data_IF_712876590291
#
_entry.id   IF_712876590291
#
_cell.length_a   1.000
_cell.length_b   1.000
_cell.length_c   1.000
_cell.angle_alpha   90.00
_cell.angle_beta   90.00
_cell.angle_gamma   90.00
#
_symmetry.space_group_name_H-M   'P 1'
#
loop_
_entity.id
_entity.type
_entity.pdbx_description
1 polymer ?
#
# COMPACT_ATOMS: atom_id res chain seq x y z
N UNK A 1 -2.27 10.12 -27.64
CA UNK A 1 -3.00 8.81 -27.30
C UNK A 1 -1.82 8.21 -26.31
N UNK A 2 -1.78 8.78 -24.94
CA UNK A 2 -1.38 7.70 -23.82
C UNK A 2 -2.32 6.22 -23.74
N UNK A 3 -1.48 5.11 -23.67
CA UNK A 3 -2.41 4.16 -23.37
C UNK A 3 -2.21 4.50 -22.28
N UNK A 4 -3.58 4.15 -21.43
CA UNK A 4 -3.60 4.11 -19.85
C UNK A 4 -3.18 2.25 -19.42
N UNK A 5 -1.85 2.59 -19.12
CA UNK A 5 -1.06 1.04 -18.92
C UNK A 5 -2.47 0.85 -17.53
N UNK A 6 -3.22 -0.07 -17.48
CA UNK A 6 -3.77 -0.50 -16.38
C UNK A 6 -2.71 -1.36 -15.21
N UNK A 7 -2.42 -0.27 -13.92
CA UNK A 7 -1.64 -0.70 -13.01
C UNK A 7 -1.94 -1.87 -12.82
N UNK A 8 -1.12 -3.43 -12.66
CA UNK A 8 -1.70 -4.10 -12.36
C UNK A 8 -1.18 -4.67 -10.77
N UNK A 9 -1.95 -5.34 -9.83
CA UNK A 9 -1.96 -5.49 -8.77
C UNK A 9 -0.04 -6.40 -8.37
N UNK A 10 0.26 -6.84 -9.41
CA UNK A 10 1.63 -7.20 -9.06
C UNK A 10 2.66 -6.67 -9.02
N UNK A 11 2.50 -4.99 -9.90
CA UNK A 11 2.94 -4.02 -9.83
C UNK A 11 3.80 -3.35 -8.00
N UNK A 12 2.44 -3.48 -7.45
CA UNK A 12 2.64 -2.96 -5.88
C UNK A 12 2.98 -4.25 -5.32
N UNK A 13 3.46 -5.57 -5.69
CA UNK A 13 3.83 -7.00 -4.77
C UNK A 13 2.62 -7.33 -4.63
N UNK A 14 1.59 -7.29 -4.92
CA UNK A 14 0.05 -7.61 -4.47
C UNK A 14 -0.72 -8.81 -5.42
N UNK A 15 -1.39 -9.93 -4.72
CA UNK A 15 -2.32 -10.57 -5.72
C UNK A 15 -3.84 -9.96 -5.92
N UNK A 16 -3.82 -8.85 -5.23
CA UNK A 16 -5.35 -7.96 -5.37
C UNK A 16 -4.86 -6.74 -5.07
N UNK A 17 -5.45 -5.97 -5.65
CA UNK A 17 -5.76 -4.53 -4.54
C UNK A 17 -6.64 -4.52 -3.64
N UNK A 18 -7.25 -5.67 -2.98
CA UNK A 18 -8.09 -5.55 -1.63
C UNK A 18 -6.95 -6.27 -0.48
N UNK A 19 -5.47 -6.43 -0.76
CA UNK A 19 -4.54 -6.82 0.08
C UNK A 19 -4.11 -5.44 0.66
N UNK A 20 -4.18 -4.27 0.12
CA UNK A 20 -3.85 -2.93 0.37
C UNK A 20 -4.73 -2.86 1.98
N UNK A 21 -6.02 -3.19 1.75
CA UNK A 21 -7.06 -3.10 2.83
C UNK A 21 -7.10 -3.70 4.08
N UNK A 22 -6.88 -4.97 3.38
CA UNK A 22 -7.13 -6.27 4.26
C UNK A 22 -5.21 -6.78 4.40
N UNK A 23 -4.80 -6.60 5.80
CA UNK A 23 -3.69 -7.20 5.94
C UNK A 23 -4.35 -9.01 6.67
N UNK A 24 -4.02 -9.74 5.40
CA UNK A 24 -4.35 -11.45 6.23
C UNK A 24 -3.51 -11.72 7.52
N UNK A 25 -4.00 -11.74 8.28
CA UNK A 25 -3.95 -12.32 9.72
C UNK A 25 -2.30 -12.84 8.84
N UNK A 26 -0.88 -12.85 9.91
CA UNK A 26 0.20 -13.44 9.38
C UNK A 26 -0.04 -14.54 9.17
N UNK A 27 0.05 -15.30 8.42
CA UNK A 27 0.41 -17.04 7.86
C UNK A 27 2.14 -17.19 8.89
N UNK A 28 1.38 -18.65 9.47
CA UNK A 28 2.73 -19.07 9.31
C UNK A 28 3.80 -18.87 8.39
N UNK A 29 5.21 -18.46 8.87
CA UNK A 29 5.89 -18.64 7.65
C UNK A 29 6.36 -17.10 7.36
N UNK A 30 5.60 -16.14 7.41
CA UNK A 30 5.33 -14.69 7.53
C UNK A 30 6.21 -14.34 8.95
N UNK A 31 7.26 -14.99 9.13
CA UNK A 31 8.28 -14.43 10.22
C UNK A 31 9.45 -13.24 9.05
N UNK A 32 8.99 -12.59 8.24
CA UNK A 32 10.00 -11.60 7.45
C UNK A 32 9.92 -10.27 8.16
N UNK A 33 9.47 -10.26 9.56
CA UNK A 33 9.87 -9.44 10.50
C UNK A 33 10.95 -9.88 11.24
N UNK A 34 11.32 -11.23 11.54
CA UNK A 34 12.39 -12.09 12.08
C UNK A 34 13.42 -12.65 11.19
N UNK A 35 14.38 -11.72 11.16
CA UNK A 35 15.41 -12.20 10.62
C UNK A 35 16.35 -13.83 10.47
N UNK A 36 16.06 -14.32 12.05
CA UNK A 36 16.51 -15.50 11.96
C UNK A 36 15.79 -16.79 11.43
N UNK A 37 14.64 -16.23 11.53
CA UNK A 37 13.48 -17.34 10.91
C UNK A 37 13.47 -17.73 9.69
N UNK A 38 13.88 -16.40 9.01
CA UNK A 38 13.52 -16.47 7.45
C UNK A 38 15.00 -16.75 6.93
N UNK A 39 16.34 -16.51 7.44
CA UNK A 39 17.12 -17.22 7.39
C UNK A 39 17.16 -18.78 7.37
N UNK A 40 16.89 -19.53 8.38
CA UNK A 40 17.07 -20.47 8.56
C UNK A 40 15.77 -21.34 8.09
N UNK A 41 15.03 -20.67 7.27
CA UNK A 41 14.06 -21.65 6.37
C UNK A 41 14.68 -21.19 4.95
N UNK A 42 15.21 -20.21 4.86
CA UNK A 42 16.00 -20.26 3.43
C UNK A 42 17.34 -21.22 3.33
N UNK A 43 18.55 -21.52 4.25
CA UNK A 43 18.90 -21.99 4.46
C UNK A 43 18.79 -23.56 5.03
N UNK A 44 17.10 -24.66 5.18
CA UNK A 44 16.63 -25.43 4.67
C UNK A 44 16.73 -25.91 3.22
N UNK A 45 16.26 -24.77 2.82
CA UNK A 45 16.28 -24.94 1.17
C UNK A 45 17.31 -25.06 0.46
N UNK A 46 18.25 -24.18 0.66
CA UNK A 46 19.30 -23.99 0.05
C UNK A 46 20.48 -25.02 0.00
N UNK A 47 20.39 -25.80 1.61
CA UNK A 47 20.49 -27.07 1.78
C UNK A 47 22.31 -26.81 1.41
N UNK A 48 23.34 -25.62 1.59
CA UNK A 48 24.52 -25.51 1.45
C UNK A 48 25.62 -26.26 2.33
N UNK A 49 26.00 -27.33 1.56
CA UNK A 49 27.44 -28.56 2.11
C UNK A 49 28.56 -28.03 2.27
N UNK A 50 29.03 -27.35 0.84
CA UNK A 50 30.32 -26.55 1.15
C UNK A 50 30.65 -25.35 1.80
N UNK A 51 31.84 -25.04 2.25
CA UNK A 51 31.99 -23.70 2.28
C UNK A 51 32.13 -22.24 1.97
N UNK A 52 31.89 -22.63 0.66
CA UNK A 52 32.39 -21.62 -0.19
C UNK A 52 30.01 -21.73 -0.84
N UNK A 53 29.67 -22.46 -1.22
CA UNK A 53 28.12 -23.00 -0.90
C UNK A 53 27.61 -21.78 -0.09
N UNK A 54 27.88 -22.58 1.36
CA UNK A 54 27.76 -21.42 2.49
C UNK A 54 27.36 -20.01 2.14
N UNK A 55 28.81 -19.76 2.48
CA UNK A 55 29.14 -18.14 1.63
C UNK A 55 27.95 -17.54 0.81
N UNK A 56 27.62 -18.30 -0.49
CA UNK A 56 27.37 -17.64 -1.33
C UNK A 56 25.49 -17.86 -0.74
N UNK A 57 25.51 -19.01 -0.17
CA UNK A 57 23.67 -19.02 0.34
C UNK A 57 23.16 -17.83 1.37
N UNK A 58 24.18 -17.22 2.10
CA UNK A 58 24.19 -16.62 3.49
C UNK A 58 24.00 -15.17 2.27
N UNK A 59 24.81 -14.91 1.03
CA UNK A 59 24.48 -13.85 0.17
C UNK A 59 23.36 -13.56 -0.34
N UNK A 60 22.72 -15.11 -1.00
CA UNK A 60 21.15 -14.74 -1.75
C UNK A 60 20.25 -14.57 -0.42
N UNK A 61 20.76 -15.46 0.83
CA UNK A 61 19.12 -14.82 2.17
C UNK A 61 19.12 -13.23 2.20
N UNK A 62 20.54 -12.87 2.36
CA UNK A 62 20.41 -11.49 2.47
C UNK A 62 19.84 -10.91 1.58
N UNK A 63 19.99 -11.22 0.07
CA UNK A 63 19.16 -10.09 -0.84
C UNK A 63 17.72 -10.92 -1.00
N UNK A 64 17.34 -11.59 -0.45
CA UNK A 64 16.01 -12.00 -0.65
C UNK A 64 15.44 -11.50 0.71
N UNK A 65 15.77 -11.22 1.86
CA UNK A 65 15.75 -10.68 2.81
C UNK A 65 15.36 -9.09 2.43
N UNK A 66 16.38 -8.38 1.91
CA UNK A 66 16.59 -7.37 1.33
C UNK A 66 15.18 -6.67 0.56
N UNK A 67 14.90 -7.90 -0.76
CA UNK A 67 13.54 -7.80 -1.47
C UNK A 67 12.16 -7.60 -0.70
N UNK A 68 11.99 -8.89 0.34
CA UNK A 68 10.71 -8.79 1.43
C UNK A 68 10.94 -7.50 1.98
N UNK A 69 11.65 -6.89 2.69
CA UNK A 69 11.85 -5.57 3.21
C UNK A 69 11.33 -4.38 2.36
N UNK A 70 11.60 -4.41 1.47
CA UNK A 70 11.39 -3.49 -0.17
C UNK A 70 9.31 -3.91 0.08
N UNK A 71 9.16 -4.80 -0.47
CA UNK A 71 7.68 -5.09 -1.29
C UNK A 71 7.00 -4.83 0.24
N UNK A 72 8.03 -4.83 1.80
CA UNK A 72 6.87 -4.22 2.55
C UNK A 72 6.43 -2.69 2.71
N UNK A 73 7.63 -2.56 2.45
CA UNK A 73 7.53 -0.70 2.83
C UNK A 73 6.70 0.03 1.48
N UNK A 74 6.60 -0.92 0.35
CA UNK A 74 6.19 -0.93 -0.95
C UNK A 74 3.84 -0.64 -0.27
N UNK A 75 3.97 -1.69 0.54
CA UNK A 75 2.45 -1.91 0.75
C UNK A 75 2.57 -0.45 1.93
N UNK A 76 3.28 -0.38 2.70
CA UNK A 76 3.15 0.70 3.98
C UNK A 76 2.83 1.70 2.78
N UNK A 77 3.43 2.23 2.27
CA UNK A 77 3.70 3.73 1.00
C UNK A 77 1.93 3.23 0.91
N UNK A 78 1.98 2.68 -0.34
CA UNK A 78 0.42 2.49 -1.27
C UNK A 78 -0.77 2.89 -0.04
N UNK A 79 -0.62 1.67 1.13
CA UNK A 79 -1.58 1.95 1.97
C UNK A 79 -2.13 3.03 3.15
N UNK A 80 -0.54 3.68 3.10
CA UNK A 80 -0.50 4.93 3.76
C UNK A 80 -1.64 5.96 2.65
N UNK A 81 -1.17 5.87 1.61
CA UNK A 81 -2.07 7.25 1.00
C UNK A 81 -3.50 6.35 0.74
N UNK A 82 -3.53 5.12 0.44
CA UNK A 82 -5.24 4.71 0.35
C UNK A 82 -6.07 6.03 2.02
N UNK A 83 -5.59 5.37 2.79
CA UNK A 83 -5.89 6.10 4.49
C UNK A 83 -6.09 7.51 4.21
N UNK A 84 -4.56 8.32 3.40
CA UNK A 84 -5.02 9.81 3.32
C UNK A 84 -6.02 10.42 2.17
N UNK A 85 -6.30 9.34 1.10
CA UNK A 85 -7.68 9.74 0.33
C UNK A 85 -8.50 9.25 0.86
N UNK A 86 -9.19 8.04 1.72
CA UNK A 86 -10.23 7.78 2.43
C UNK A 86 -10.62 9.49 3.34
N UNK A 87 -9.17 9.95 4.07
CA UNK A 87 -9.77 11.36 5.07
C UNK A 87 -9.80 12.44 4.39
N UNK A 88 -9.32 12.67 2.74
CA UNK A 88 -9.80 13.71 1.91
C UNK A 88 -11.08 13.40 1.67
N UNK A 89 -11.47 12.47 1.24
CA UNK A 89 -13.04 12.42 0.44
C UNK A 89 -13.87 12.53 1.74
N UNK A 90 -13.59 12.30 2.56
CA UNK A 90 -14.73 12.48 3.64
C UNK A 90 -14.54 14.15 4.44
N UNK A 91 -13.23 14.25 4.38
CA UNK A 91 -13.39 16.04 4.51
C UNK A 91 -13.90 16.81 3.39
N UNK A 92 -13.85 16.40 1.78
CA UNK A 92 -14.18 17.02 1.19
C UNK A 92 -15.89 17.25 0.92
N UNK A 93 -16.56 15.23 1.55
CA UNK A 93 -18.08 16.00 1.65
C UNK A 93 -18.38 16.78 2.23
N UNK A 94 -17.81 16.68 3.46
CA UNK A 94 -18.29 17.21 4.71
C UNK A 94 -18.11 18.91 3.91
N UNK A 95 -17.30 19.54 3.70
CA UNK A 95 -16.87 20.65 3.11
C UNK A 95 -17.97 21.21 2.20
N UNK A 96 -18.20 20.06 1.74
CA UNK A 96 -19.37 20.24 0.29
C UNK A 96 -20.97 20.48 0.85
N UNK A 97 -21.31 19.51 2.20
CA UNK A 97 -22.31 19.56 2.77
C UNK A 97 -22.71 21.35 3.70
N UNK A 98 -21.24 21.23 4.51
CA UNK A 98 -21.04 22.50 5.48
C UNK A 98 -21.37 23.80 4.38
N UNK A 99 -21.18 23.98 2.82
CA UNK A 99 -21.01 25.19 1.83
C UNK A 99 -22.75 24.68 1.61
N UNK A 100 -23.30 23.85 1.47
CA UNK A 100 -24.12 23.64 0.60
C UNK A 100 -25.82 24.14 1.91
N UNK A 101 -25.24 23.79 3.07
CA UNK A 101 -26.27 24.39 4.22
C UNK A 101 -26.16 25.44 4.02
N UNK A 102 -24.67 26.63 4.33
CA UNK A 102 -24.61 27.81 4.71
C UNK A 102 -25.08 28.58 3.09
N UNK A 103 -25.47 28.08 1.97
CA UNK A 103 -26.05 28.27 0.77
C UNK A 103 -27.71 28.81 1.11
N UNK A 104 -28.09 27.11 1.58
CA UNK A 104 -29.34 27.51 2.01
C UNK A 104 -30.16 28.45 3.01
N UNK A 105 -29.45 28.40 4.25
CA UNK A 105 -29.76 29.27 4.83
C UNK A 105 -29.56 30.93 4.25
N UNK A 106 -28.70 30.97 3.70
CA UNK A 106 -28.45 32.31 3.37
C UNK A 106 -29.98 32.54 2.16
N UNK A 107 -30.14 32.00 1.34
CA UNK A 107 -31.34 31.34 0.60
C UNK A 107 -32.97 31.81 1.02
N UNK A 108 -33.11 31.37 2.29
CA UNK A 108 -34.13 31.36 3.96
C UNK A 108 -34.04 32.96 4.29
N UNK A 109 -33.00 33.02 4.44
CA UNK A 109 -32.68 34.76 4.67
C UNK A 109 -32.78 36.14 4.13
N UNK A 110 -32.84 35.51 2.93
CA UNK A 110 -33.04 36.17 1.51
C UNK A 110 -34.50 36.54 1.12
N UNK A 111 -34.86 35.43 1.29
CA UNK A 111 -36.67 35.18 1.11
C UNK A 111 -37.33 35.75 2.26
N UNK A 112 -36.79 35.92 3.04
CA UNK A 112 -37.63 36.24 4.79
C UNK A 112 -37.87 38.04 4.76
N UNK A 113 -36.02 38.37 4.72
CA UNK A 113 -35.69 39.91 4.55
C UNK A 113 -36.39 40.44 3.65
N UNK A 114 -36.75 40.20 1.94
CA UNK A 114 -37.26 41.07 1.07
C UNK A 114 -35.76 41.97 0.36
N UNK A 115 -34.56 41.14 1.22
CA UNK A 115 -33.38 42.06 0.90
C UNK A 115 -33.21 41.74 -0.52
N UNK A 116 -32.47 42.52 -1.43
CA UNK A 116 -32.36 43.08 -2.53
C UNK A 116 -30.51 42.00 -2.65
N UNK A 117 -29.83 42.48 -1.73
CA UNK A 117 -28.38 42.37 -1.62
C UNK A 117 -28.16 40.85 -1.08
N UNK A 118 -28.65 40.12 -1.15
CA UNK A 118 -28.15 38.29 -0.31
C UNK A 118 -26.84 37.67 -1.19
N UNK A 119 -25.92 38.99 -1.31
CA UNK A 119 -24.86 37.93 -1.96
C UNK A 119 -23.81 37.62 -0.94
N UNK A 120 -22.99 36.50 -1.65
CA UNK A 120 -21.71 36.16 -0.87
C UNK A 120 -21.22 36.97 0.07
N UNK A 121 -21.30 38.52 0.39
CA UNK A 121 -20.72 39.75 1.14
C UNK A 121 -21.95 40.78 1.55
N UNK A 122 -22.94 39.57 2.26
CA UNK A 122 -23.64 39.69 3.28
C UNK A 122 -22.89 40.10 4.24
N UNK A 123 -23.04 41.16 5.45
CA UNK A 123 -22.53 41.05 6.41
C UNK A 123 -23.10 39.95 7.60
N UNK A 124 -23.16 38.76 7.17
CA UNK A 124 -23.34 37.83 8.15
C UNK A 124 -22.07 37.53 8.47
N UNK A 125 -21.49 37.00 9.53
CA UNK A 125 -20.53 36.05 10.60
C UNK A 125 -20.76 34.87 10.12
N UNK A 126 -20.37 34.35 8.75
CA UNK A 126 -20.43 33.10 8.30
C UNK A 126 -19.86 32.15 9.57
N UNK A 127 -20.27 30.82 9.78
CA UNK A 127 -18.90 29.85 9.98
C UNK A 127 -17.96 29.58 9.24
N UNK A 128 -16.46 29.38 9.50
CA UNK A 128 -15.70 28.82 8.28
C UNK A 128 -15.74 27.41 8.91
N UNK A 129 -15.34 26.48 7.44
CA UNK A 129 -15.58 24.88 8.04
C UNK A 129 -14.32 24.52 8.44
N UNK A 130 -14.43 23.67 9.78
CA UNK A 130 -13.53 22.90 10.44
C UNK A 130 -13.71 21.09 9.72
N UNK A 131 -12.34 21.01 9.51
CA UNK A 131 -12.29 19.76 9.50
C UNK A 131 -12.37 18.36 9.90
N UNK A 132 -11.95 18.92 11.19
CA UNK A 132 -11.52 17.93 13.11
C UNK A 132 -12.71 16.56 12.70
N UNK A 133 -13.79 16.89 12.63
CA UNK A 133 -14.93 15.82 12.97
C UNK A 133 -15.05 15.14 11.74
N UNK A 134 -14.90 15.71 10.44
CA UNK A 134 -14.59 14.60 8.92
C UNK A 134 -13.37 14.07 9.47
N UNK A 135 -12.40 13.98 9.99
CA UNK A 135 -11.12 13.68 10.18
C UNK A 135 -11.75 12.65 11.27
N UNK A 136 -12.33 12.89 12.49
CA UNK A 136 -12.44 11.52 13.02
C UNK A 136 -13.66 10.65 13.07
N UNK A 137 -14.26 10.99 11.48
CA UNK A 137 -15.43 10.02 11.30
C UNK A 137 -14.38 9.37 10.41
N UNK A 138 -13.30 9.75 9.52
CA UNK A 138 -12.45 9.20 8.62
C UNK A 138 -11.60 7.98 9.10
N UNK A 139 -11.09 8.47 10.27
CA UNK A 139 -10.25 7.49 11.55
C UNK A 139 -11.19 6.57 11.98
N UNK A 140 -12.54 6.31 12.42
CA UNK A 140 -12.99 5.67 12.93
C UNK A 140 -13.91 4.55 11.58
N UNK A 141 -13.55 4.33 10.27
CA UNK A 141 -13.83 4.01 9.62
C UNK A 141 -12.34 3.18 8.86
N UNK A 142 -11.03 3.57 9.36
CA UNK A 142 -10.01 3.46 9.03
C UNK A 142 -9.74 2.31 10.42
N UNK A 143 -9.63 2.53 11.09
CA UNK A 143 -9.65 1.88 12.60
C UNK A 143 -10.53 0.74 12.34
N UNK A 144 -12.20 0.78 11.94
CA UNK A 144 -12.58 -0.63 11.28
C UNK A 144 -12.17 -1.66 10.27
N UNK A 145 -11.46 -0.54 9.20
CA UNK A 145 -10.87 -1.22 8.28
C UNK A 145 -9.26 -1.95 8.37
N UNK A 146 -8.70 -1.78 9.90
CA UNK A 146 -7.91 -2.15 10.93
C UNK A 146 -8.13 -3.22 11.54
N UNK A 147 -9.41 -3.54 12.02
CA UNK A 147 -9.55 -4.29 12.87
C UNK A 147 -9.03 -5.91 12.88
N UNK A 148 -9.11 -6.57 11.66
CA UNK A 148 -9.03 -8.25 11.44
C UNK A 148 -9.99 -8.37 11.83
N UNK A 149 -11.54 -7.92 12.02
CA UNK A 149 -13.04 -8.48 11.82
C UNK A 149 -13.73 -8.31 10.91
N UNK A 150 -14.05 -9.50 9.92
CA UNK A 150 -14.70 -9.42 9.02
C UNK A 150 -15.98 -8.72 8.86
N UNK A 151 -16.79 -8.77 9.55
CA UNK A 151 -18.00 -8.01 9.72
C UNK A 151 -17.60 -6.66 10.18
N UNK A 152 -16.58 -5.80 10.69
CA UNK A 152 -16.48 -4.61 11.03
C UNK A 152 -15.54 -4.18 9.27
N UNK A 153 -14.87 -4.89 8.72
CA UNK A 153 -14.59 -4.56 7.23
C UNK A 153 -15.15 -4.89 6.43
N UNK A 154 -16.25 -5.14 6.26
CA UNK A 154 -17.29 -5.50 5.44
C UNK A 154 -18.40 -4.21 5.35
N UNK A 155 -18.32 -3.69 7.04
CA UNK A 155 -19.24 -2.41 7.14
C UNK A 155 -18.79 -1.08 6.81
N UNK A 156 -17.13 -1.16 6.90
CA UNK A 156 -16.51 -0.50 6.36
C UNK A 156 -16.70 0.20 4.81
N UNK A 157 -16.20 -1.15 4.01
CA UNK A 157 -15.67 -1.25 3.13
C UNK A 157 -17.11 -0.78 1.82
N UNK A 158 -18.33 -1.23 2.83
CA UNK A 158 -19.55 -0.71 2.01
C UNK A 158 -19.74 0.68 2.12
N UNK A 159 -19.68 0.99 3.31
CA UNK A 159 -19.60 2.44 2.96
C UNK A 159 -18.51 3.71 2.91
N UNK A 160 -17.34 3.01 2.39
CA UNK A 160 -16.58 3.61 1.50
C UNK A 160 -16.47 3.24 -0.01
N UNK A 161 -17.13 2.21 -0.35
CA UNK A 161 -17.18 1.30 -2.47
C UNK A 161 -18.44 2.73 -2.81
N UNK A 162 -19.28 3.54 -2.25
CA UNK A 162 -20.07 4.89 -2.91
C UNK A 162 -19.68 5.83 -3.31
N UNK A 163 -18.61 6.15 -2.11
CA UNK A 163 -17.49 7.62 -2.15
C UNK A 163 -16.12 7.55 -2.86
N UNK A 164 -15.59 6.47 -2.71
CA UNK A 164 -14.41 6.55 -2.90
C UNK A 164 -13.75 6.10 -4.73
N UNK A 165 -13.05 6.89 -5.17
CA UNK A 165 -12.11 6.66 -6.09
C UNK A 165 -11.59 5.16 -6.14
N UNK A 166 -11.72 4.41 -7.03
CA UNK A 166 -11.29 2.87 -7.04
C UNK A 166 -9.82 2.84 -6.50
N UNK A 167 -9.89 2.07 -5.73
CA UNK A 167 -8.12 1.37 -5.64
C UNK A 167 -7.03 1.78 -6.58
N UNK A 168 -7.05 1.76 -7.99
CA UNK A 168 -6.46 1.67 -8.85
C UNK A 168 -6.32 3.21 -9.23
N UNK A 169 -7.18 4.13 -9.24
CA UNK A 169 -7.07 5.21 -9.22
C UNK A 169 -5.98 6.00 -8.15
N UNK A 170 -5.72 5.69 -7.01
CA UNK A 170 -5.26 5.72 -5.55
C UNK A 170 -3.86 5.49 -6.01
N UNK A 171 -3.80 4.36 -6.28
CA UNK A 171 -2.18 3.78 -6.53
C UNK A 171 -1.71 4.44 -7.68
N UNK A 172 -2.23 5.07 -8.86
CA UNK A 172 -1.77 5.43 -9.79
C UNK A 172 -1.00 7.23 -9.32
N UNK A 173 -2.24 7.44 -8.72
CA UNK A 173 -1.82 8.66 -8.33
C UNK A 173 -0.07 8.62 -7.24
N UNK A 174 0.04 7.58 -6.00
CA UNK A 174 0.97 7.10 -5.62
C UNK A 174 2.29 7.07 -6.17
N UNK A 175 1.56 6.37 -7.75
CA UNK A 175 3.06 5.89 -8.48
C UNK A 175 3.35 7.23 -8.84
N UNK A 176 2.87 8.00 -9.18
CA UNK A 176 3.13 9.32 -10.43
C UNK A 176 3.67 10.41 -9.12
N UNK A 177 3.18 10.27 -8.18
CA UNK A 177 3.82 11.80 -7.04
C UNK A 177 4.50 10.97 -6.11
N UNK A 178 4.86 9.66 -5.57
CA UNK A 178 5.80 9.28 -5.17
C UNK A 178 6.89 8.96 -5.40
N UNK A 179 7.70 10.04 -5.21
CA UNK A 179 9.30 9.54 -5.56
C UNK A 179 9.92 8.41 -5.22
N UNK A 180 9.36 8.11 -3.63
CA UNK A 180 9.95 7.24 -2.69
C UNK A 180 9.58 5.70 -3.42
N UNK A 181 7.83 5.57 -3.81
CA UNK A 181 7.71 4.62 -4.16
C UNK A 181 8.70 3.93 -5.50
N UNK A 182 8.57 5.27 -6.55
CA UNK A 182 9.84 4.59 -7.74
C UNK A 182 11.08 4.62 -7.28
N UNK A 183 11.67 5.01 -6.32
CA UNK A 183 13.25 4.33 -5.64
C UNK A 183 12.96 3.22 -5.38
N UNK A 184 12.14 2.48 -4.85
CA UNK A 184 12.18 1.35 -4.34
C UNK A 184 11.57 0.15 -5.57
N UNK A 185 11.10 0.94 -6.62
CA UNK A 185 11.16 0.19 -7.66
C UNK A 185 12.66 0.07 -8.32
N UNK A 186 13.02 0.98 -8.43
CA UNK A 186 14.14 0.96 -8.77
C UNK A 186 15.36 -0.08 -8.02
N UNK A 187 15.42 0.03 -6.97
CA UNK A 187 16.08 -0.86 -6.24
C UNK A 187 15.84 -2.45 -6.32
N UNK A 188 14.40 -2.17 -5.93
CA UNK A 188 13.81 -3.76 -6.13
C UNK A 188 14.31 -4.79 -7.40
N UNK A 189 14.50 -3.79 -8.39
CA UNK A 189 14.85 -3.94 -9.61
C UNK A 189 16.17 -4.50 -10.08
N UNK A 190 17.04 -3.66 -9.50
CA UNK A 190 18.51 -3.84 -9.37
C UNK A 190 19.00 -5.12 -8.11
N UNK A 191 18.23 -5.11 -6.95
CA UNK A 191 18.00 -6.61 -6.28
C UNK A 191 17.97 -8.10 -6.99
N UNK A 192 16.94 -7.91 -8.07
CA UNK A 192 15.94 -8.84 -8.74
C UNK A 192 16.98 -9.34 -9.52
N UNK A 193 17.67 -8.56 -10.39
CA UNK A 193 18.93 -8.59 -11.12
C UNK A 193 19.91 -10.12 -10.58
N UNK A 194 20.52 -8.75 -9.23
CA UNK A 194 21.69 -9.52 -8.75
C UNK A 194 21.38 -10.90 -8.09
N UNK A 195 19.99 -11.01 -7.62
CA UNK A 195 19.65 -12.68 -7.19
C UNK A 195 19.41 -13.35 -8.29
N UNK A 196 19.28 -13.37 -9.57
CA UNK A 196 18.78 -14.16 -10.59
C UNK A 196 20.71 -14.67 -10.67
N UNK A 197 21.72 -13.58 -10.86
CA UNK A 197 22.72 -13.99 -11.19
C UNK A 197 23.78 -15.02 -10.20
N UNK A 198 23.24 -14.11 -8.63
CA UNK A 198 23.93 -15.68 -7.93
C UNK A 198 23.35 -16.59 -7.61
N UNK A 199 21.77 -17.20 -8.04
CA UNK A 199 21.18 -18.15 -7.84
C UNK A 199 21.57 -18.82 -9.04
N UNK A 200 22.17 -18.41 -9.99
CA UNK A 200 22.12 -19.12 -11.32
C UNK A 200 24.24 -19.14 -10.95
N UNK A 201 24.76 -18.49 -10.31
CA UNK A 201 25.96 -19.27 -9.86
C UNK A 201 26.28 -19.87 -8.80
N UNK A 202 25.27 -20.23 -7.65
CA UNK A 202 24.86 -20.98 -7.01
C UNK A 202 24.41 -22.16 -7.42
N UNK A 203 23.23 -22.30 -8.48
CA UNK A 203 23.15 -23.42 -9.35
C UNK A 203 24.43 -24.66 -9.91
N UNK A 204 24.96 -23.24 -10.38
CA UNK A 204 25.95 -23.99 -11.74
C UNK A 204 26.77 -25.05 -10.40
N UNK A 205 27.57 -24.18 -9.29
CA UNK A 205 27.92 -24.76 -8.15
C UNK A 205 27.28 -25.91 -7.64
N UNK A 206 26.12 -26.51 -7.25
CA UNK A 206 25.74 -27.22 -7.00
C UNK A 206 25.61 -28.58 -8.26
N UNK A 207 25.17 -27.84 -9.57
CA UNK A 207 25.39 -28.90 -10.76
C UNK A 207 26.93 -29.65 -10.94
N UNK A 208 28.27 -28.59 -10.08
CA UNK A 208 29.54 -29.39 -10.38
C UNK A 208 29.71 -30.38 -9.49
N UNK A 209 28.91 -30.31 -8.43
CA UNK A 209 29.34 -31.35 -7.71
C UNK A 209 28.75 -32.73 -8.29
N UNK A 210 27.54 -32.34 -8.62
CA UNK A 210 26.75 -33.68 -9.44
C UNK A 210 27.97 -34.13 -10.50
N UNK A 211 28.58 -33.62 -11.16
CA UNK A 211 29.88 -34.30 -12.09
C UNK A 211 30.92 -35.43 -11.45
N UNK A 212 31.28 -34.35 -9.94
CA UNK A 212 32.58 -35.50 -9.10
C UNK A 212 31.43 -36.71 -8.35
N UNK A 213 31.49 -38.08 -9.24
CA UNK A 213 31.63 -39.32 -8.78
C UNK A 213 30.89 -40.17 -9.52
N UNK A 214 32.13 -40.53 -10.74
CA UNK A 214 31.96 -42.04 -11.11
C UNK A 214 33.43 -41.65 -10.94
N UNK A 215 34.30 -42.03 -9.66
CA UNK A 215 35.35 -42.58 -9.50
C UNK A 215 35.40 -44.03 -9.44
N UNK A 216 36.19 -44.54 -10.22
CA UNK A 216 36.45 -46.07 -10.60
C UNK A 216 36.55 -46.74 -9.11
N UNK A 217 35.84 -47.59 -8.68
CA UNK A 217 36.19 -49.28 -7.94
C UNK A 217 35.74 -50.19 -9.20
#
# INVERSE_FOLDING_TARGET
>A
MTQNSHLLPSDFGLNSFQELIYQPTHRAGDHIDDLDAFRDALLTDLAPIRPHEAVMAENIIMIEWDIAQILIQKRHIARSAIFDEITNQYVKLAKQEFYEEGRRQRLEEKEQNDDFFASITSFGDYDVFDPHDAKIAASKVIAQLKSGKVDQIEKAQVRIKVDLPSPETILAVVYETGSKYRELDDVLTELEKRRRRILEDYKNLQSARAIEVKAAE
#
